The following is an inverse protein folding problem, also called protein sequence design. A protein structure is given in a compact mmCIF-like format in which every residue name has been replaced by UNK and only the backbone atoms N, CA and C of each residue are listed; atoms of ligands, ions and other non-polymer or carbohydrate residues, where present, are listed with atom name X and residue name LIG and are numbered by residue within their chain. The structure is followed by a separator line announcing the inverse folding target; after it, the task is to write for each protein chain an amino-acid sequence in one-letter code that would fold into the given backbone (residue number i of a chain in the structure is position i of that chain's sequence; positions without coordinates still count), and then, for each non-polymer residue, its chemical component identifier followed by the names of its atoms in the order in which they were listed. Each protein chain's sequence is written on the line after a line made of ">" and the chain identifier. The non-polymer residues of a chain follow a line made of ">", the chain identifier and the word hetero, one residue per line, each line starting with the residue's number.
data_IF_989042768633
#
_entry.id   IF_989042768633
#
_cell.length_a   1.000
_cell.length_b   1.000
_cell.length_c   1.000
_cell.angle_alpha   90.00
_cell.angle_beta   90.00
_cell.angle_gamma   90.00
#
_symmetry.space_group_name_H-M   'P 1'
#
loop_
_entity.id
_entity.type
_entity.pdbx_description
1 polymer ?
#
# COMPACT_ATOMS: atom_id res chain seq x y z
N UNK A 1 -71.06 -28.55 13.87
CA UNK A 1 -70.25 -29.46 12.58
C UNK A 1 -69.25 -29.00 12.79
N UNK A 2 -68.32 -30.17 12.40
CA UNK A 2 -66.57 -29.94 12.54
C UNK A 2 -65.95 -28.63 11.28
N UNK A 3 -65.26 -27.69 11.54
CA UNK A 3 -64.12 -27.28 11.31
C UNK A 3 -63.97 -25.93 11.79
N UNK A 4 -63.33 -25.68 13.26
CA UNK A 4 -62.66 -25.08 13.15
C UNK A 4 -61.31 -25.53 14.48
N UNK A 5 -60.16 -25.81 14.01
CA UNK A 5 -58.90 -25.98 15.14
C UNK A 5 -57.81 -26.75 14.25
N UNK A 6 -57.27 -25.80 12.90
CA UNK A 6 -56.14 -26.41 12.59
C UNK A 6 -55.31 -25.47 11.75
N UNK A 7 -55.43 -24.47 12.07
CA UNK A 7 -54.52 -23.13 11.56
C UNK A 7 -53.48 -22.97 12.20
N UNK A 8 -52.84 -23.50 13.31
CA UNK A 8 -51.51 -23.24 14.10
C UNK A 8 -50.75 -24.38 14.28
N UNK A 9 -49.95 -25.07 12.99
CA UNK A 9 -49.32 -26.12 13.25
C UNK A 9 -48.94 -26.63 11.85
N UNK A 10 -48.94 -25.48 10.74
CA UNK A 10 -48.26 -25.40 9.36
C UNK A 10 -47.04 -24.46 9.02
N UNK A 11 -46.29 -23.75 10.31
CA UNK A 11 -45.25 -23.04 10.40
C UNK A 11 -44.66 -23.50 11.34
N UNK A 12 -44.17 -24.35 11.89
CA UNK A 12 -43.09 -24.64 13.00
C UNK A 12 -42.49 -26.17 12.07
N UNK A 13 -42.98 -26.90 10.83
CA UNK A 13 -42.22 -27.65 10.18
C UNK A 13 -41.61 -27.35 8.38
N UNK A 14 -41.19 -26.37 8.30
CA UNK A 14 -40.04 -26.06 7.42
C UNK A 14 -38.86 -25.42 7.90
N UNK A 15 -38.61 -25.76 9.27
CA UNK A 15 -37.10 -25.05 10.30
C UNK A 15 -36.72 -26.25 10.17
N UNK A 16 -36.90 -27.66 10.08
CA UNK A 16 -36.18 -28.90 10.80
C UNK A 16 -35.78 -29.63 9.74
N UNK A 17 -35.08 -29.17 8.50
CA UNK A 17 -34.87 -30.55 7.17
C UNK A 17 -33.85 -29.63 6.40
N UNK A 18 -33.09 -29.00 6.93
CA UNK A 18 -31.44 -28.40 6.32
C UNK A 18 -30.95 -28.76 7.77
N UNK A 19 -30.29 -30.48 7.05
CA UNK A 19 -29.68 -30.99 7.95
C UNK A 19 -28.17 -30.57 7.48
N UNK A 20 -27.63 -29.98 8.39
CA UNK A 20 -25.65 -29.71 8.19
C UNK A 20 -25.31 -30.62 7.65
N UNK A 21 -24.94 -30.23 6.32
CA UNK A 21 -23.90 -30.85 5.67
C UNK A 21 -22.86 -30.28 6.21
N UNK A 22 -22.03 -30.97 6.80
CA UNK A 22 -20.51 -30.64 7.76
C UNK A 22 -20.15 -29.50 6.87
N UNK A 23 -19.48 -28.67 7.75
CA UNK A 23 -19.18 -27.56 7.26
C UNK A 23 -17.36 -27.80 6.94
N UNK A 24 -17.20 -27.97 5.63
CA UNK A 24 -16.27 -28.97 5.34
C UNK A 24 -15.00 -27.35 6.41
N UNK A 25 -14.47 -28.25 7.46
CA UNK A 25 -13.71 -27.59 7.93
C UNK A 25 -12.40 -27.93 6.71
N UNK A 26 -12.02 -27.01 6.09
CA UNK A 26 -10.88 -27.28 5.25
C UNK A 26 -9.78 -26.63 5.93
N UNK A 27 -9.06 -28.30 6.58
CA UNK A 27 -7.82 -27.69 7.44
C UNK A 27 -7.06 -27.06 6.72
N UNK A 28 -6.52 -25.83 7.21
CA UNK A 28 -6.23 -24.59 6.91
C UNK A 28 -4.83 -24.56 6.60
N UNK A 29 -4.36 -26.20 7.18
CA UNK A 29 -2.76 -26.83 7.22
C UNK A 29 -2.18 -27.16 5.84
N UNK A 30 -2.97 -26.97 4.74
CA UNK A 30 -1.62 -26.70 3.43
C UNK A 30 -1.76 -25.95 3.24
N UNK A 31 -0.99 -25.39 4.04
CA UNK A 31 0.15 -24.07 3.49
C UNK A 31 0.91 -24.77 1.96
N UNK A 32 0.05 -23.72 0.76
CA UNK A 32 1.30 -24.17 -0.09
C UNK A 32 2.47 -24.14 0.36
N UNK A 33 3.74 -24.34 -0.25
CA UNK A 33 5.03 -24.41 0.17
C UNK A 33 5.52 -23.53 -0.96
N UNK A 34 4.97 -22.16 -0.23
CA UNK A 34 5.23 -21.00 -1.09
C UNK A 34 7.80 -21.50 -1.51
N UNK A 35 7.26 -21.42 -2.97
CA UNK A 35 8.88 -21.54 -3.47
C UNK A 35 9.88 -20.05 -2.65
N UNK A 36 10.91 -20.35 -2.22
CA UNK A 36 11.61 -19.10 -2.12
C UNK A 36 13.74 -19.23 -2.26
N UNK A 37 13.59 -18.59 -2.66
CA UNK A 37 15.01 -18.58 -3.14
C UNK A 37 15.60 -17.14 -3.24
N UNK A 38 17.21 -17.02 -2.64
CA UNK A 38 17.84 -15.98 -2.49
C UNK A 38 16.90 -15.00 -1.51
N UNK A 39 16.14 -14.75 -0.67
CA UNK A 39 15.32 -14.12 0.20
C UNK A 39 14.42 -13.40 -0.09
N UNK A 40 13.44 -13.99 -1.77
CA UNK A 40 12.57 -13.27 -2.48
C UNK A 40 11.56 -14.83 -2.12
N UNK A 41 10.12 -14.56 -2.41
CA UNK A 41 9.17 -15.71 -2.22
C UNK A 41 8.52 -15.53 -3.47
N UNK A 42 8.14 -16.70 -4.15
CA UNK A 42 7.04 -16.53 -5.55
C UNK A 42 5.76 -17.02 -5.21
N UNK A 43 5.20 -16.14 -5.95
CA UNK A 43 3.47 -16.39 -5.52
C UNK A 43 2.73 -16.55 -7.12
N UNK A 44 1.98 -17.58 -7.19
CA UNK A 44 0.52 -17.23 -7.89
C UNK A 44 0.19 -16.16 -7.56
N UNK A 45 -1.52 -15.20 -7.96
CA UNK A 45 -2.15 -14.38 -7.72
C UNK A 45 -2.99 -14.66 -6.44
N UNK A 46 -3.58 -16.29 -6.50
CA UNK A 46 -4.29 -16.63 -5.51
C UNK A 46 -3.38 -16.84 -4.33
N UNK A 47 -2.26 -17.29 -4.21
CA UNK A 47 -1.42 -17.03 -3.04
C UNK A 47 -0.71 -15.91 -2.42
N UNK A 48 -0.57 -14.93 -3.35
CA UNK A 48 -0.13 -13.63 -2.88
C UNK A 48 -1.41 -13.15 -2.48
N UNK A 49 -2.83 -13.12 -2.71
CA UNK A 49 -4.02 -12.53 -2.30
C UNK A 49 -3.64 -13.33 -0.48
N UNK A 50 -3.59 -14.55 -0.12
CA UNK A 50 -3.75 -14.93 1.21
C UNK A 50 -2.24 -14.57 1.92
N UNK A 51 -1.65 -14.58 1.36
CA UNK A 51 0.16 -14.30 1.63
C UNK A 51 -0.37 -12.78 2.58
N UNK A 52 -0.77 -11.82 1.24
CA UNK A 52 -0.35 -9.98 1.83
C UNK A 52 -1.91 -10.28 2.92
N UNK A 53 -2.94 -10.84 2.47
CA UNK A 53 -4.03 -10.54 4.01
C UNK A 53 -3.90 -11.14 5.47
N UNK A 54 -2.61 -12.54 5.25
CA UNK A 54 -1.90 -13.42 6.94
C UNK A 54 -0.86 -11.92 6.69
N UNK A 55 -0.48 -11.10 6.13
CA UNK A 55 0.81 -10.59 6.94
C UNK A 55 0.34 -9.26 7.82
N UNK A 56 0.89 -9.31 8.89
CA UNK A 56 1.16 -7.66 10.21
C UNK A 56 2.06 -6.76 9.46
N UNK A 57 0.71 -5.91 9.41
CA UNK A 57 1.85 -4.57 9.01
C UNK A 57 1.56 -3.34 9.64
N UNK A 58 2.67 -2.69 10.34
CA UNK A 58 2.41 -1.98 11.37
C UNK A 58 2.25 -0.59 10.97
N UNK A 59 3.36 0.12 9.49
CA UNK A 59 2.44 1.16 8.65
C UNK A 59 1.76 1.47 8.07
N UNK A 60 1.33 2.50 8.36
CA UNK A 60 0.26 3.03 7.09
C UNK A 60 0.79 3.15 5.57
N UNK A 61 -0.53 2.98 4.55
CA UNK A 61 -0.44 2.41 3.33
C UNK A 61 -1.31 3.41 3.17
N UNK A 62 -0.72 4.27 2.29
CA UNK A 62 -1.82 5.38 1.50
C UNK A 62 -1.90 5.84 -0.04
N UNK A 63 -0.97 4.28 -0.38
CA UNK A 63 -1.22 4.46 -2.62
C UNK A 63 -0.50 3.43 -2.92
N UNK A 64 -0.09 2.76 -4.31
CA UNK A 64 0.40 1.97 -4.98
C UNK A 64 1.07 2.51 -6.26
N UNK A 65 2.15 2.73 -6.56
CA UNK A 65 3.79 2.63 -7.60
C UNK A 65 3.18 2.00 -8.80
N UNK A 66 2.86 1.59 -9.93
CA UNK A 66 2.76 1.12 -11.12
C UNK A 66 4.18 1.70 -11.66
N UNK A 67 4.68 0.35 -11.64
CA UNK A 67 6.14 0.43 -12.56
C UNK A 67 6.50 -0.12 -13.56
N UNK A 68 7.46 -0.19 -14.39
CA UNK A 68 8.14 -1.32 -15.33
C UNK A 68 9.30 -1.40 -15.29
N UNK A 69 9.89 -2.51 -15.61
CA UNK A 69 11.42 -2.84 -15.48
C UNK A 69 12.25 -1.98 -16.22
N UNK A 70 11.27 -1.85 -17.28
CA UNK A 70 12.04 -1.07 -18.44
C UNK A 70 13.54 -2.57 -19.22
N UNK A 71 14.25 -2.74 -18.22
CA UNK A 71 15.50 -3.73 -18.44
C UNK A 71 15.81 -4.18 -16.80
N UNK A 72 15.70 -5.60 -16.19
CA UNK A 72 15.42 -6.67 -17.41
C UNK A 72 13.68 -6.73 -18.52
N UNK A 73 14.05 -6.85 -19.75
CA UNK A 73 12.20 -6.78 -20.60
C UNK A 73 12.27 -8.31 -21.18
N UNK A 74 10.95 -8.66 -21.34
CA UNK A 74 10.75 -9.87 -22.05
C UNK A 74 11.77 -10.60 -22.56
N UNK A 75 12.77 -10.05 -23.56
CA UNK A 75 13.73 -11.04 -23.91
C UNK A 75 14.83 -11.32 -23.36
N UNK A 76 14.89 -11.14 -22.00
CA UNK A 76 15.49 -11.81 -20.75
C UNK A 76 14.62 -12.70 -19.84
N UNK A 77 13.90 -12.82 -20.08
CA UNK A 77 12.89 -14.11 -19.32
C UNK A 77 12.63 -15.55 -20.18
N UNK A 78 13.71 -16.42 -19.01
CA UNK A 78 13.26 -17.84 -19.91
C UNK A 78 12.64 -18.63 -19.44
N UNK A 79 11.78 -18.16 -18.94
CA UNK A 79 10.34 -18.81 -18.07
C UNK A 79 10.48 -19.93 -16.84
N UNK A 80 11.67 -19.61 -16.51
CA UNK A 80 12.47 -20.53 -15.22
C UNK A 80 13.41 -19.64 -15.00
N UNK A 81 13.89 -18.40 -15.25
CA UNK A 81 14.79 -17.55 -14.22
C UNK A 81 14.61 -16.18 -13.35
N UNK A 82 13.08 -16.26 -12.75
CA UNK A 82 12.41 -15.42 -12.01
C UNK A 82 13.27 -15.22 -11.03
N UNK A 83 13.68 -15.89 -9.84
CA UNK A 83 14.60 -15.34 -8.64
C UNK A 83 16.26 -14.75 -9.73
N UNK A 84 16.40 -15.20 -10.37
CA UNK A 84 17.86 -14.73 -11.13
C UNK A 84 17.54 -13.25 -11.44
N UNK A 85 16.35 -13.36 -12.34
CA UNK A 85 15.97 -11.88 -12.54
C UNK A 85 16.05 -10.69 -11.39
N UNK A 86 15.11 -11.16 -10.52
CA UNK A 86 15.02 -10.74 -9.47
C UNK A 86 15.90 -10.21 -8.70
N UNK A 87 17.04 -11.13 -8.38
CA UNK A 87 18.01 -11.29 -7.85
C UNK A 87 19.74 -10.17 -8.37
N UNK A 88 19.13 -10.24 -9.32
CA UNK A 88 19.76 -9.53 -10.78
C UNK A 88 19.36 -8.06 -10.57
N UNK A 89 18.27 -7.54 -10.71
CA UNK A 89 17.92 -6.26 -9.79
C UNK A 89 18.26 -5.70 -8.49
N UNK A 90 18.03 -6.30 -7.88
CA UNK A 90 18.78 -6.54 -6.70
C UNK A 90 19.98 -6.05 -6.37
N UNK A 91 21.02 -6.78 -6.92
CA UNK A 91 22.41 -6.39 -7.49
C UNK A 91 22.71 -5.19 -7.67
N UNK A 92 21.88 -4.60 -9.01
CA UNK A 92 22.14 -3.66 -9.58
C UNK A 92 21.67 -2.50 -7.91
N UNK A 93 20.50 -2.41 -7.98
CA UNK A 93 20.30 -1.51 -6.72
C UNK A 93 21.52 -1.32 -5.54
N UNK A 94 21.66 -2.49 -5.47
CA UNK A 94 22.86 -2.41 -4.53
C UNK A 94 24.21 -1.97 -4.57
N UNK A 95 24.77 -2.74 -5.62
CA UNK A 95 26.11 -2.07 -5.91
C UNK A 95 26.38 -1.35 -6.89
N UNK A 96 25.35 -1.09 -7.74
CA UNK A 96 25.27 0.32 -9.12
C UNK A 96 24.68 1.50 -8.24
N UNK A 97 23.91 1.64 -7.44
CA UNK A 97 22.61 2.32 -7.19
C UNK A 97 23.11 2.74 -5.62
N UNK A 98 24.02 2.37 -4.86
CA UNK A 98 24.51 2.04 -3.69
C UNK A 98 23.24 2.34 -2.42
N UNK A 99 21.84 1.33 -3.08
CA UNK A 99 20.66 1.23 -1.94
C UNK A 99 20.67 0.35 -0.76
N UNK A 100 20.02 0.01 -0.08
CA UNK A 100 20.42 -0.85 1.02
C UNK A 100 19.90 -2.32 0.57
N UNK A 101 18.89 -2.36 -0.62
CA UNK A 101 18.09 -3.14 -0.95
C UNK A 101 17.20 -2.91 -2.38
N UNK A 102 16.81 -4.04 -3.02
CA UNK A 102 16.04 -3.68 -4.39
C UNK A 102 14.57 -2.52 -4.04
N UNK A 103 14.80 -1.66 -5.31
CA UNK A 103 13.65 -0.77 -4.79
C UNK A 103 12.23 -0.69 -4.59
N UNK A 104 11.55 -1.90 -5.61
CA UNK A 104 10.13 -2.46 -5.33
C UNK A 104 10.15 -3.01 -3.95
N UNK A 105 8.78 -3.40 -3.48
CA UNK A 105 7.77 -4.23 -2.64
C UNK A 105 7.46 -5.77 -3.56
N UNK A 106 7.39 -5.50 -4.74
CA UNK A 106 7.09 -7.30 -5.63
C UNK A 106 7.48 -6.67 -7.29
N UNK A 107 7.52 -7.30 -7.76
CA UNK A 107 7.72 -7.49 -9.15
C UNK A 107 6.43 -9.33 -9.69
N UNK A 108 6.13 -8.58 -10.74
CA UNK A 108 5.18 -9.47 -12.12
C UNK A 108 5.55 -9.88 -13.23
N UNK A 109 5.31 -10.87 -13.46
CA UNK A 109 6.36 -11.77 -14.13
C UNK A 109 5.34 -12.28 -15.75
N UNK A 110 5.86 -12.63 -16.93
CA UNK A 110 5.39 -12.64 -17.96
C UNK A 110 4.18 -13.94 -17.74
N UNK A 111 4.38 -14.88 -16.89
CA UNK A 111 3.91 -16.18 -16.61
C UNK A 111 2.15 -15.53 -15.22
N UNK A 112 2.54 -14.53 -15.12
CA UNK A 112 1.60 -13.54 -14.25
C UNK A 112 2.15 -14.08 -12.91
N UNK A 113 3.46 -15.14 -12.48
CA UNK A 113 3.80 -14.87 -11.25
C UNK A 113 3.92 -13.57 -10.64
N UNK A 114 4.61 -13.41 -9.45
CA UNK A 114 4.40 -12.41 -8.28
C UNK A 114 5.96 -12.73 -7.55
N UNK A 115 6.98 -11.93 -7.23
CA UNK A 115 8.29 -12.12 -6.48
C UNK A 115 8.12 -11.08 -5.76
N UNK A 116 7.97 -11.50 -4.41
CA UNK A 116 8.23 -10.45 -3.39
C UNK A 116 9.84 -9.93 -3.35
N UNK A 117 10.53 -8.57 -3.02
CA UNK A 117 11.19 -7.84 -2.88
C UNK A 117 11.43 -7.24 -2.01
N UNK A 118 11.88 -6.03 -1.47
CA UNK A 118 11.62 -5.25 -0.26
C UNK A 118 10.47 -5.41 0.72
N UNK A 119 11.23 -5.38 1.66
CA UNK A 119 10.10 -5.44 3.41
C UNK A 119 9.00 -4.27 2.83
N UNK A 120 7.87 -4.58 3.30
CA UNK A 120 6.73 -3.75 3.32
C UNK A 120 6.95 -3.04 4.42
N UNK A 121 7.68 -2.92 5.74
CA UNK A 121 7.69 -2.30 6.83
C UNK A 121 8.77 -0.93 6.31
N UNK A 122 8.94 -0.92 5.19
CA UNK A 122 10.20 0.08 4.59
C UNK A 122 9.43 0.72 3.17
N UNK A 123 9.54 1.91 3.51
CA UNK A 123 9.07 2.67 2.28
C UNK A 123 10.09 2.05 0.83
N UNK A 124 9.42 2.02 0.03
CA UNK A 124 10.08 1.75 -1.47
C UNK A 124 11.27 2.77 -2.29
N UNK A 125 11.72 2.58 -2.56
CA UNK A 125 13.18 3.43 -3.39
C UNK A 125 12.28 3.76 -4.76
N UNK A 126 11.15 3.89 -5.21
CA UNK A 126 10.82 3.56 -6.72
C UNK A 126 10.79 5.05 -7.70
N UNK A 127 10.13 5.93 -7.10
CA UNK A 127 9.48 7.53 -7.04
C UNK A 127 10.41 8.02 -6.16
N UNK A 128 11.24 8.96 -6.77
CA UNK A 128 11.95 10.19 -5.79
C UNK A 128 10.77 11.04 -5.38
N UNK A 129 10.97 11.42 -3.82
CA UNK A 129 10.07 12.05 -2.77
C UNK A 129 8.59 11.77 -3.06
N UNK A 130 8.31 10.26 -3.38
CA UNK A 130 6.79 9.92 -3.85
C UNK A 130 6.81 8.70 -2.78
N UNK A 131 7.85 8.00 -2.15
CA UNK A 131 8.26 6.55 -1.58
C UNK A 131 7.14 6.62 -0.24
N UNK A 132 7.45 7.17 0.61
CA UNK A 132 6.59 7.74 2.36
C UNK A 132 5.15 6.73 1.72
N UNK A 133 4.97 6.01 2.81
CA UNK A 133 3.63 5.35 3.00
C UNK A 133 3.31 4.54 1.13
N UNK A 134 3.99 4.60 0.37
CA UNK A 134 3.65 3.69 -0.65
C UNK A 134 3.47 2.57 -1.10
N UNK A 135 3.26 1.10 -1.81
CA UNK A 135 4.03 0.35 -2.50
C UNK A 135 4.03 0.33 -3.53
N UNK A 136 5.34 0.07 -3.93
CA UNK A 136 5.59 -0.46 -5.26
C UNK A 136 5.71 -1.55 -6.32
N UNK A 137 5.06 -1.68 -7.09
CA UNK A 137 4.54 -2.78 -7.85
C UNK A 137 5.70 -2.61 -9.46
N UNK A 138 6.65 -3.33 -9.56
CA UNK A 138 7.23 -3.38 -10.80
C UNK A 138 6.77 -4.38 -11.90
N UNK A 139 6.99 -4.43 -13.19
CA UNK A 139 6.64 -5.39 -13.91
C UNK A 139 7.72 -5.79 -14.85
N UNK A 140 7.61 -6.92 -14.57
CA UNK A 140 8.99 -7.42 -15.80
C UNK A 140 8.35 -7.07 -17.19
N UNK A 141 9.59 -6.29 -18.54
CA UNK A 141 8.99 -5.87 -19.17
C UNK A 141 9.65 -4.25 -19.97
N UNK A 142 9.70 -3.81 -21.06
CA UNK A 142 9.47 -2.92 -21.68
C UNK A 142 8.05 -2.67 -22.20
N UNK A 143 6.86 -2.24 -21.47
CA UNK A 143 5.59 -1.82 -21.98
C UNK A 143 5.52 -0.51 -22.88
N UNK A 144 6.59 0.49 -23.11
CA UNK A 144 6.61 1.33 -24.21
C UNK A 144 5.71 0.94 -25.14
N UNK A 145 5.18 1.57 -26.22
CA UNK A 145 4.53 1.69 -27.47
C UNK A 145 5.55 0.64 -28.76
N UNK A 146 5.21 -0.26 -29.26
CA UNK A 146 6.20 -1.26 -29.92
C UNK A 146 7.62 -2.33 -29.26
N UNK A 147 7.21 -2.46 -27.74
CA UNK A 147 8.17 -2.86 -27.35
C UNK A 147 7.41 -4.03 -26.86
N UNK A 148 7.44 -4.82 -25.44
CA UNK A 148 7.04 -5.95 -25.17
C UNK A 148 5.67 -5.80 -25.24
N UNK A 149 4.58 -6.60 -25.42
CA UNK A 149 3.33 -6.97 -25.58
C UNK A 149 2.58 -8.32 -24.02
N UNK A 150 2.31 -7.36 -23.28
CA UNK A 150 2.09 -7.75 -22.00
C UNK A 150 0.94 -8.98 -22.06
N UNK A 151 1.49 -10.14 -21.88
CA UNK A 151 0.56 -11.48 -21.87
C UNK A 151 -0.63 -11.40 -20.82
N UNK A 152 -1.52 -11.86 -21.41
CA UNK A 152 -2.69 -12.21 -20.59
C UNK A 152 -2.40 -12.61 -19.11
N UNK A 153 -1.78 -13.13 -18.79
CA UNK A 153 -1.41 -13.60 -17.19
C UNK A 153 -0.72 -12.64 -16.14
N UNK A 154 0.07 -11.86 -17.42
CA UNK A 154 0.67 -10.98 -16.33
C UNK A 154 -0.04 -9.66 -15.75
N UNK A 155 -1.15 -9.25 -17.30
CA UNK A 155 -1.76 -8.43 -17.14
C UNK A 155 -3.32 -8.86 -16.14
N UNK A 156 -3.66 -9.68 -15.90
CA UNK A 156 -4.45 -10.31 -15.14
C UNK A 156 -3.96 -10.30 -13.43
N UNK A 157 -2.88 -11.14 -13.52
CA UNK A 157 -1.95 -10.25 -12.26
C UNK A 157 -1.88 -8.96 -11.40
N UNK A 158 -1.60 -8.49 -12.54
CA UNK A 158 -1.81 -6.59 -12.20
C UNK A 158 -2.65 -6.19 -11.78
N UNK A 159 -3.87 -6.45 -12.53
CA UNK A 159 -5.53 -5.73 -12.28
C UNK A 159 -5.52 -6.28 -10.87
N UNK A 160 -5.38 -8.01 -10.32
CA UNK A 160 -5.95 -8.08 -9.06
C UNK A 160 -4.72 -8.02 -7.90
N UNK A 161 -3.61 -8.00 -8.40
CA UNK A 161 -2.79 -7.62 -7.22
C UNK A 161 -2.87 -6.27 -7.04
N UNK A 162 -3.07 -5.06 -7.73
CA UNK A 162 -3.70 -3.65 -7.52
C UNK A 162 -4.74 -3.82 -6.51
N UNK A 163 -6.36 -4.34 -7.27
CA UNK A 163 -7.23 -4.68 -6.54
C UNK A 163 -7.52 -5.11 -5.17
N UNK A 164 -6.25 -6.50 -4.74
CA UNK A 164 -6.04 -7.05 -3.82
C UNK A 164 -5.47 -6.14 -2.43
N UNK A 165 -4.44 -5.27 -3.36
CA UNK A 165 -3.64 -4.32 -1.96
C UNK A 165 -4.72 -3.36 -1.46
N UNK A 166 -5.36 -2.60 -2.94
CA UNK A 166 -6.47 -1.48 -2.53
C UNK A 166 -7.64 -1.43 -1.13
N UNK A 167 -8.05 -3.20 -1.75
CA UNK A 167 -8.98 -3.99 -0.16
C UNK A 167 -8.24 -3.97 0.72
N UNK A 168 -6.58 -4.36 0.79
CA UNK A 168 -5.67 -4.28 2.22
C UNK A 168 -5.44 -3.86 2.55
N UNK A 169 -5.68 -2.39 2.41
CA UNK A 169 -5.03 -1.16 3.02
C UNK A 169 -6.38 -0.35 2.97
N UNK A 170 -6.98 -0.40 2.39
CA UNK A 170 -8.18 0.38 2.22
C UNK A 170 -8.44 1.80 1.40
N UNK A 171 -7.56 1.47 0.61
CA UNK A 171 -7.36 2.70 -0.54
C UNK A 171 -8.38 2.32 -1.55
N UNK A 172 -9.04 3.89 -1.94
CA UNK A 172 -9.89 3.90 -3.16
C UNK A 172 -9.58 4.15 -3.72
N UNK A 173 -10.16 3.76 -5.32
CA UNK A 173 -9.28 3.26 -6.39
C UNK A 173 -9.75 4.42 -7.26
N UNK A 174 -8.27 5.78 -7.03
CA UNK A 174 -8.33 6.65 -8.18
C UNK A 174 -6.96 6.66 -8.70
N UNK A 175 -6.05 8.00 -8.70
CA UNK A 175 -5.40 8.51 -9.10
C UNK A 175 -4.31 8.97 -8.31
N UNK A 176 -4.78 9.15 -7.50
CA UNK A 176 -4.04 9.84 -5.98
C UNK A 176 -3.79 8.66 -5.02
N UNK A 177 -4.24 7.58 -5.17
CA UNK A 177 -4.01 6.08 -4.28
C UNK A 177 -3.14 5.19 -5.31
N UNK A 178 -3.78 5.27 -6.92
CA UNK A 178 -3.20 4.29 -7.61
C UNK A 178 -2.00 5.32 -8.74
N UNK A 179 -0.81 5.26 -8.53
CA UNK A 179 0.05 6.05 -9.38
C UNK A 179 0.81 5.49 -10.12
N UNK A 180 1.49 6.70 -11.79
CA UNK A 180 2.40 5.88 -12.26
C UNK A 180 3.62 6.61 -12.12
N UNK A 181 4.86 6.13 -12.28
CA UNK A 181 6.34 7.08 -12.57
C UNK A 181 6.10 7.84 -12.96
N UNK A 182 5.45 7.60 -14.30
CA UNK A 182 5.57 9.05 -15.68
C UNK A 182 4.65 10.15 -15.26
N UNK A 183 4.19 9.95 -13.97
CA UNK A 183 3.06 11.18 -13.88
C UNK A 183 4.37 11.91 -12.79
N UNK A 184 5.57 11.97 -12.47
CA UNK A 184 6.67 12.48 -11.26
C UNK A 184 7.78 13.31 -12.35
N UNK A 185 7.63 14.38 -11.69
CA UNK A 185 9.36 14.67 -12.19
C UNK A 185 10.83 14.20 -11.96
N UNK A 186 11.49 13.87 -12.54
CA UNK A 186 12.47 12.83 -12.35
C UNK A 186 13.20 13.69 -10.91
N UNK A 187 13.98 14.76 -11.31
CA UNK A 187 14.55 15.29 -10.18
C UNK A 187 14.16 16.25 -9.32
N UNK A 188 12.88 16.35 -8.83
CA UNK A 188 12.16 17.09 -8.43
C UNK A 188 11.15 16.05 -7.38
N UNK A 189 11.09 14.87 -7.92
CA UNK A 189 9.54 14.14 -7.63
C UNK A 189 8.72 14.68 -7.47
N UNK A 190 8.33 15.92 -7.72
CA UNK A 190 6.71 16.78 -7.78
C UNK A 190 5.59 15.47 -9.38
N UNK A 191 4.89 15.93 -8.56
CA UNK A 191 3.60 15.34 -9.39
C UNK A 191 3.34 16.79 -10.53
N UNK A 192 3.28 15.75 -11.57
CA UNK A 192 3.10 16.85 -12.99
C UNK A 192 2.32 16.31 -14.37
N UNK A 193 1.99 15.35 -13.77
CA UNK A 193 1.06 14.42 -14.92
C UNK A 193 1.54 13.85 -16.12
N UNK A 194 2.84 13.87 -16.76
CA UNK A 194 3.73 13.45 -17.42
C UNK A 194 3.70 14.83 -18.10
N UNK A 195 4.21 16.28 -17.91
CA UNK A 195 4.12 16.93 -18.76
C UNK A 195 5.81 17.25 -18.98
N UNK A 196 6.37 16.99 -18.19
CA UNK A 196 8.00 17.75 -18.19
C UNK A 196 8.90 16.46 -17.25
N UNK A 197 9.95 16.56 -18.24
CA UNK A 197 11.12 15.26 -17.10
C UNK A 197 10.89 14.33 -16.78
N UNK A 198 10.12 13.66 -17.13
CA UNK A 198 9.54 12.15 -16.93
C UNK A 198 10.07 10.79 -17.86
N UNK A 199 9.58 10.08 -16.88
CA UNK A 199 10.46 8.51 -17.56
C UNK A 199 8.67 7.70 -18.28
N UNK A 200 8.99 7.20 -19.15
CA UNK A 200 8.06 6.60 -20.00
C UNK A 200 6.98 5.61 -19.14
N UNK A 201 7.99 4.68 -18.05
CA UNK A 201 7.60 4.10 -16.90
C UNK A 201 6.02 4.12 -16.24
N UNK A 202 5.19 3.47 -16.44
CA UNK A 202 5.52 2.13 -16.62
C UNK A 202 5.37 1.63 -17.97
N UNK A 203 4.91 2.76 -18.87
CA UNK A 203 5.31 2.69 -20.53
C UNK A 203 4.24 3.14 -21.41
N UNK A 204 4.90 3.69 -22.21
CA UNK A 204 3.77 4.33 -23.03
C UNK A 204 2.39 3.68 -23.74
N UNK A 205 2.53 2.51 -23.69
CA UNK A 205 1.31 1.13 -24.16
C UNK A 205 0.78 0.26 -22.54
N UNK A 206 1.32 0.76 -21.26
CA UNK A 206 0.78 0.05 -20.19
C UNK A 206 -0.57 0.29 -19.78
N UNK A 207 -1.43 -1.14 -20.46
CA UNK A 207 -3.06 -0.73 -20.35
C UNK A 207 -3.60 0.06 -20.95
N UNK A 208 -2.76 0.97 -22.36
CA UNK A 208 -3.10 1.83 -23.53
C UNK A 208 -2.63 3.15 -23.22
N UNK A 209 -2.05 3.23 -21.95
CA UNK A 209 -0.58 4.16 -21.70
C UNK A 209 -0.62 4.82 -20.89
N UNK A 210 0.49 5.99 -20.68
CA UNK A 210 0.92 5.98 -19.17
C UNK A 210 0.61 7.55 -18.32
N UNK A 211 -0.61 7.80 -19.29
CA UNK A 211 -0.74 9.76 -18.36
C UNK A 211 -2.03 9.53 -17.75
N UNK A 212 -2.49 10.10 -17.19
CA UNK A 212 -3.40 9.66 -15.65
C UNK A 212 -5.01 9.74 -16.22
N UNK A 213 -5.04 10.33 -17.67
CA UNK A 213 -6.11 10.08 -18.37
C UNK A 213 -6.24 8.50 -18.82
N UNK A 214 -4.91 7.97 -19.25
CA UNK A 214 -5.02 5.95 -19.79
C UNK A 214 -5.52 5.59 -18.96
N UNK A 215 -5.06 6.01 -17.24
CA UNK A 215 -4.93 5.04 -16.30
C UNK A 215 -6.63 5.04 -16.06
N UNK A 216 -7.29 6.18 -16.26
CA UNK A 216 -8.53 6.49 -15.69
C UNK A 216 -9.79 5.57 -16.79
N UNK A 217 -9.18 5.76 -17.85
CA UNK A 217 -9.79 4.68 -19.02
C UNK A 217 -9.68 3.76 -19.33
N UNK A 218 -8.62 3.50 -18.67
CA UNK A 218 -8.35 1.91 -19.10
C UNK A 218 -7.94 1.39 -18.08
N UNK A 219 -7.36 1.78 -17.26
CA UNK A 219 -6.74 0.61 -15.99
C UNK A 219 -7.40 0.59 -14.55
N UNK A 220 -7.96 1.67 -14.32
CA UNK A 220 -9.09 1.87 -12.84
C UNK A 220 -10.19 0.67 -13.34
N UNK A 221 -10.89 1.29 -14.22
CA UNK A 221 -12.38 0.25 -14.43
C UNK A 221 -12.17 -0.37 -14.40
N UNK A 222 -10.80 -1.75 -14.57
CA UNK A 222 -10.49 -2.66 -14.32
C UNK A 222 -10.32 -3.53 -13.06
N UNK A 223 -9.46 -2.50 -12.80
CA UNK A 223 -9.20 -2.53 -10.78
C UNK A 223 -10.69 -2.54 -10.05
N UNK A 224 -11.41 -1.97 -10.52
CA UNK A 224 -12.79 -1.53 -9.66
C UNK A 224 -13.64 -2.57 -10.08
N UNK A 225 -13.72 -3.39 -11.07
CA UNK A 225 -14.55 -4.64 -11.78
C UNK A 225 -13.91 -5.74 -10.86
N UNK A 226 -13.08 -5.99 -10.30
CA UNK A 226 -11.87 -7.04 -10.08
C UNK A 226 -12.17 -6.60 -8.23
N UNK A 227 -12.61 -5.45 -7.83
CA UNK A 227 -12.91 -4.98 -6.50
C UNK A 227 -14.00 -5.62 -5.81
N UNK A 228 -13.97 -7.00 -5.35
CA UNK A 228 -15.59 -7.19 -4.64
C UNK A 228 -16.14 -6.37 -3.52
N UNK A 229 -17.56 -6.03 -3.37
CA UNK A 229 -18.10 -4.78 -2.57
C UNK A 229 -17.84 -5.85 -1.40
N UNK A 230 -17.01 -5.18 -0.37
CA UNK A 230 -17.02 -5.58 1.25
C UNK A 230 -17.81 -4.49 1.86
N UNK A 231 -18.17 -4.93 3.22
CA UNK A 231 -18.82 -3.79 4.10
C UNK A 231 -17.46 -3.79 5.06
N UNK A 232 -16.79 -2.71 4.99
CA UNK A 232 -15.72 -2.94 5.86
C UNK A 232 -16.17 -2.42 7.39
N UNK A 233 -15.90 -3.07 8.31
CA UNK A 233 -16.15 -2.89 9.94
C UNK A 233 -14.96 -1.57 9.88
N UNK A 234 -15.05 -0.41 9.46
CA UNK A 234 -13.91 0.65 10.01
C UNK A 234 -13.56 0.54 11.29
N UNK A 235 -12.86 -0.09 11.88
CA UNK A 235 -12.15 -0.20 13.45
C UNK A 235 -11.93 1.40 13.79
N UNK A 236 -12.37 1.44 15.33
CA UNK A 236 -12.38 2.94 16.26
C UNK A 236 -10.84 3.23 16.23
N UNK A 237 -10.25 4.07 15.04
CA UNK A 237 -8.95 4.77 15.23
C UNK A 237 -8.79 5.73 15.68
N UNK A 238 -8.19 5.69 17.03
CA UNK A 238 -7.73 6.85 17.99
C UNK A 238 -7.29 8.21 17.43
N UNK A 239 -5.91 7.52 16.69
CA UNK A 239 -4.90 8.50 16.32
C UNK A 239 -3.92 8.45 15.28
N UNK A 240 -3.03 8.79 14.58
CA UNK A 240 -1.70 8.44 14.05
C UNK A 240 -0.72 8.92 14.47
N UNK A 241 0.73 8.40 15.05
CA UNK A 241 1.61 8.35 15.36
C UNK A 241 2.81 8.38 14.61
N UNK A 242 4.13 8.99 14.03
CA UNK A 242 4.63 8.87 13.45
C UNK A 242 6.05 8.70 14.59
N UNK A 243 7.13 7.50 14.09
CA UNK A 243 8.33 6.48 14.72
C UNK A 243 9.06 7.62 15.14
N UNK A 244 9.76 7.66 16.19
CA UNK A 244 10.97 8.61 15.94
C UNK A 244 12.34 7.89 16.36
N UNK A 245 12.43 6.50 17.04
CA UNK A 245 13.18 5.58 16.95
C UNK A 245 13.80 5.18 15.67
N UNK A 246 15.07 5.06 15.52
CA UNK A 246 15.41 3.71 14.37
C UNK A 246 15.06 2.70 14.38
N UNK A 247 14.92 1.79 15.48
CA UNK A 247 13.90 0.53 15.48
C UNK A 247 12.84 0.88 16.47
N UNK A 248 11.65 0.73 16.34
CA UNK A 248 10.65 0.42 17.29
C UNK A 248 9.86 -0.76 17.52
N UNK A 249 10.74 -1.98 18.35
CA UNK A 249 9.65 -3.09 18.22
C UNK A 249 8.77 -2.90 18.74
N UNK A 250 7.74 -3.99 17.95
CA UNK A 250 5.97 -4.09 18.46
C UNK A 250 6.29 -5.29 19.53
N UNK A 251 5.66 -5.32 20.36
CA UNK A 251 5.46 -6.61 21.36
C UNK A 251 3.94 -7.25 21.77
N UNK A 252 3.82 -8.23 22.27
CA UNK A 252 2.64 -9.10 22.08
C UNK A 252 1.33 -8.14 23.53
N UNK A 253 2.30 -7.58 24.43
CA UNK A 253 1.49 -7.03 25.55
C UNK A 253 1.83 -4.99 26.27
N UNK A 254 1.34 -4.49 26.30
CA UNK A 254 1.57 -3.59 26.84
C UNK A 254 2.33 -2.75 28.05
N UNK A 255 3.79 -4.05 27.69
CA UNK A 255 4.80 -3.76 28.95
C UNK A 255 6.48 -4.04 28.35
N UNK A 256 7.47 -3.59 28.62
CA UNK A 256 8.59 -3.62 28.70
C UNK A 256 9.03 -4.96 28.22
N UNK A 257 8.63 -6.06 29.05
CA UNK A 257 9.24 -7.47 29.73
C UNK A 257 8.25 -8.59 28.68
N UNK A 258 7.54 -7.80 27.68
CA UNK A 258 6.50 -8.71 26.82
C UNK A 258 7.23 -9.13 25.67
N UNK A 259 7.17 -10.42 25.38
CA UNK A 259 7.74 -11.04 23.85
C UNK A 259 7.60 -9.97 22.54
N UNK A 260 8.83 -9.93 21.98
CA UNK A 260 8.61 -9.53 20.54
C UNK A 260 7.61 -9.99 19.70
N UNK A 261 6.75 -9.42 18.62
CA UNK A 261 5.92 -10.56 18.29
C UNK A 261 6.69 -11.20 17.12
N UNK A 262 7.12 -12.05 16.92
CA UNK A 262 7.89 -12.82 16.06
C UNK A 262 7.48 -12.73 14.50
N UNK A 263 8.03 -12.72 13.82
CA UNK A 263 7.81 -12.27 12.24
C UNK A 263 7.85 -10.96 11.23
N UNK A 264 7.75 -10.27 12.66
CA UNK A 264 7.00 -8.60 12.16
C UNK A 264 8.22 -7.96 12.62
N UNK A 265 8.94 -7.15 11.25
CA UNK A 265 10.29 -6.63 10.98
C UNK A 265 9.67 -4.94 12.09
N UNK A 266 10.68 -4.26 12.98
CA UNK A 266 10.40 -2.99 13.80
C UNK A 266 10.44 -2.19 13.18
N UNK A 267 9.31 -1.14 13.52
CA UNK A 267 8.82 0.06 12.78
C UNK A 267 10.36 0.72 12.52
N UNK A 268 10.14 1.20 11.71
CA UNK A 268 11.46 2.07 10.84
C UNK A 268 11.19 3.92 11.62
N UNK A 269 12.32 4.82 11.85
CA UNK A 269 11.57 5.93 12.35
C UNK A 269 11.28 6.36 10.40
N UNK A 270 10.46 7.33 11.11
CA UNK A 270 9.50 7.85 9.99
C UNK A 270 8.16 6.99 9.83
N UNK A 271 8.25 6.13 9.91
CA UNK A 271 7.09 5.27 9.96
C UNK A 271 5.58 5.97 10.83
N UNK A 272 4.47 6.01 9.72
CA UNK A 272 3.28 6.53 10.66
C UNK A 272 2.51 5.20 10.97
N UNK A 273 1.94 5.24 12.32
CA UNK A 273 1.13 3.95 12.73
C UNK A 273 0.04 4.45 12.82
N UNK A 274 -1.39 3.69 13.05
CA UNK A 274 -2.20 3.99 13.95
C UNK A 274 -2.56 3.21 14.51
N UNK A 275 -3.33 4.03 15.51
CA UNK A 275 -3.23 3.72 16.76
C UNK A 275 -4.49 3.24 17.22
N UNK A 276 -5.11 2.31 17.96
CA UNK A 276 -6.52 2.16 18.20
C UNK A 276 -6.84 1.87 19.67
N UNK A 277 -5.90 1.97 20.62
CA UNK A 277 -5.95 1.71 22.09
C UNK A 277 -4.64 2.21 22.51
N UNK A 278 -4.78 3.09 23.51
CA UNK A 278 -3.68 3.61 24.79
C UNK A 278 -3.82 2.98 25.98
N UNK A 279 -2.40 2.57 26.80
CA UNK A 279 -2.49 1.70 27.54
C UNK A 279 -1.16 1.90 28.68
N UNK A 280 -1.21 2.72 29.74
CA UNK A 280 -0.28 2.54 30.35
C UNK A 280 1.35 3.77 29.54
N UNK A 281 1.04 4.03 28.63
CA UNK A 281 1.84 4.70 27.38
C UNK A 281 2.25 3.94 26.56
N UNK A 282 1.98 2.61 26.32
CA UNK A 282 2.26 1.75 25.16
C UNK A 282 0.58 1.63 24.15
N UNK A 283 0.74 1.75 22.60
CA UNK A 283 0.12 2.08 21.68
C UNK A 283 -0.37 0.75 21.38
N UNK A 284 -1.49 0.35 21.45
CA UNK A 284 -1.96 -0.82 20.32
C UNK A 284 -2.06 -0.29 18.55
N UNK A 285 -1.33 -0.99 18.16
CA UNK A 285 -1.26 -0.42 16.59
C UNK A 285 -1.62 -1.53 15.44
N UNK A 286 -2.54 -2.25 15.92
CA UNK A 286 -3.50 -3.13 15.24
C UNK A 286 -4.89 -3.81 15.79
N UNK A 287 -6.12 -3.19 14.71
CA UNK A 287 -7.15 -3.57 15.35
C UNK A 287 -7.71 -5.34 15.44
N UNK A 288 -7.22 -5.96 15.23
CA UNK A 288 -7.19 -7.01 15.30
C UNK A 288 -6.68 -8.07 16.40
N UNK A 289 -5.38 -7.29 16.68
CA UNK A 289 -4.23 -8.23 17.33
C UNK A 289 -3.70 -7.40 18.40
N UNK A 290 -3.00 -8.38 19.17
CA UNK A 290 -2.27 -7.27 21.05
C UNK A 290 -0.76 -7.01 20.09
N UNK A 291 -0.65 -6.54 19.45
CA UNK A 291 0.72 -5.55 18.65
C UNK A 291 0.68 -4.10 19.61
N UNK A 292 1.47 -4.06 20.42
CA UNK A 292 2.08 -2.85 21.07
C UNK A 292 3.05 -2.13 20.70
N UNK A 293 3.53 -1.13 20.72
CA UNK A 293 4.60 -0.34 20.95
C UNK A 293 4.52 0.88 22.15
N UNK A 294 5.60 0.99 22.37
CA UNK A 294 5.68 1.66 23.49
C UNK A 294 6.13 3.79 22.82
N UNK A 295 4.87 4.28 23.39
CA UNK A 295 4.48 5.38 22.68
C UNK A 295 5.61 6.65 22.65
N UNK A 296 6.41 6.43 24.13
CA UNK A 296 7.76 7.62 24.21
C UNK A 296 8.41 7.41 22.86
N UNK A 297 8.39 6.73 21.99
CA UNK A 297 9.28 6.72 20.72
C UNK A 297 8.60 6.87 19.60
N UNK A 298 7.46 8.05 19.50
CA UNK A 298 6.75 8.45 19.05
C UNK A 298 6.44 9.63 19.08
N UNK A 299 5.33 10.21 17.62
CA UNK A 299 5.08 11.44 17.66
C UNK A 299 3.01 11.52 16.91
N UNK A 300 2.38 12.24 18.29
CA UNK A 300 1.35 12.11 17.37
C UNK A 300 1.49 13.46 16.13
N UNK A 301 0.72 12.91 14.81
CA UNK A 301 0.81 13.10 13.56
C UNK A 301 -0.90 13.14 13.27
N UNK A 302 -1.15 14.26 12.57
CA UNK A 302 -2.46 14.30 11.78
C UNK A 302 -2.65 14.11 10.00
N UNK A 303 -3.44 13.46 9.71
CA UNK A 303 -3.48 12.96 8.37
C UNK A 303 -4.43 13.82 7.92
N UNK A 304 -4.28 14.65 6.30
CA UNK A 304 -4.46 15.86 6.08
C UNK A 304 -4.68 15.39 4.57
N UNK A 305 -5.37 15.78 3.82
CA UNK A 305 -5.57 16.21 2.01
C UNK A 305 -5.34 17.34 1.49
N UNK A 306 -4.68 17.45 0.59
CA UNK A 306 -4.62 18.63 -0.14
C UNK A 306 -6.02 19.66 -0.53
N UNK A 307 -6.38 20.44 -0.45
CA UNK A 307 -7.81 21.17 -1.15
C UNK A 307 -7.72 22.01 -2.55
N UNK A 308 -6.64 22.24 -3.06
CA UNK A 308 -6.16 23.11 -3.92
C UNK A 308 -5.57 22.28 -5.26
N UNK A 309 -5.68 23.11 -6.28
CA UNK A 309 -4.83 22.17 -7.70
C UNK A 309 -3.19 22.25 -6.92
N UNK A 310 -2.57 23.51 -6.23
CA UNK A 310 -1.24 23.24 -6.42
C UNK A 310 -0.87 23.87 -5.00
N UNK A 311 -0.38 23.12 -4.09
CA UNK A 311 -0.38 23.87 -2.97
C UNK A 311 1.60 23.67 -2.47
N UNK A 312 1.83 25.40 -2.32
CA UNK A 312 3.46 25.44 -2.02
C UNK A 312 4.00 24.55 -0.47
N UNK A 313 5.12 23.77 -1.15
CA UNK A 313 5.91 23.49 -0.45
C UNK A 313 7.21 24.26 0.14
N UNK A 314 7.28 24.90 1.28
CA UNK A 314 8.43 25.74 1.60
C UNK A 314 9.23 25.18 2.99
N UNK A 315 10.38 26.03 3.01
CA UNK A 315 11.20 25.70 3.92
C UNK A 315 11.35 26.33 5.42
N UNK A 316 10.21 26.75 5.59
CA UNK A 316 9.75 27.42 6.96
C UNK A 316 8.13 27.88 6.77
N UNK A 317 7.27 28.15 7.96
CA UNK A 317 6.25 28.55 8.25
C UNK A 317 5.79 30.01 7.78
N UNK A 318 5.68 30.50 6.69
CA UNK A 318 5.29 31.93 6.39
C UNK A 318 5.84 32.19 4.56
N UNK A 319 5.45 33.10 3.99
CA UNK A 319 5.46 33.04 2.65
C UNK A 319 6.30 33.45 2.13
N UNK A 320 7.16 33.96 3.41
CA UNK A 320 8.81 35.07 2.87
C UNK A 320 9.70 33.47 2.69
N UNK A 321 9.29 32.37 3.17
CA UNK A 321 10.27 31.42 3.42
C UNK A 321 10.86 30.34 1.83
N UNK A 322 11.43 30.41 1.52
CA UNK A 322 11.94 29.64 -0.01
C UNK A 322 10.74 28.63 0.00
N UNK A 323 10.35 28.20 -1.49
CA UNK A 323 9.58 26.90 -2.21
C UNK A 323 10.57 26.21 -2.51
N UNK A 324 10.44 25.09 -1.84
CA UNK A 324 11.21 24.21 -2.18
C UNK A 324 10.18 22.52 -2.63
N UNK A 325 8.99 22.82 -3.28
CA UNK A 325 8.14 21.88 -3.61
C UNK A 325 6.64 22.64 -3.69
N UNK A 326 6.08 21.38 -4.53
CA UNK A 326 4.53 21.57 -4.56
C UNK A 326 4.32 20.31 -4.37
N UNK A 327 2.81 20.14 -3.84
CA UNK A 327 2.07 18.99 -3.62
C UNK A 327 0.75 19.47 -4.61
N UNK A 328 -0.32 18.44 -5.23
CA UNK A 328 -1.12 18.26 -6.16
C UNK A 328 -2.39 18.47 -5.09
N UNK A 329 -3.61 18.65 -5.67
CA UNK A 329 -4.79 18.32 -5.20
C UNK A 329 -5.02 16.73 -4.70
N UNK A 330 -5.16 16.45 -3.21
CA UNK A 330 -6.25 15.26 -3.10
C UNK A 330 -4.42 14.72 -2.72
N UNK A 331 -3.57 14.97 -2.60
CA UNK A 331 -2.27 14.24 -2.35
C UNK A 331 -2.09 14.42 -0.66
N UNK A 332 -2.59 13.14 0.03
CA UNK A 332 -2.31 12.99 1.49
C UNK A 332 -1.03 13.51 2.03
N UNK A 333 -0.73 13.81 3.57
CA UNK A 333 0.39 14.40 4.11
C UNK A 333 0.05 14.06 5.32
N UNK A 334 0.95 13.75 6.05
CA UNK A 334 0.93 13.70 8.00
C UNK A 334 1.95 15.02 8.15
N UNK A 335 1.26 15.67 9.20
CA UNK A 335 1.51 16.79 9.72
C UNK A 335 1.79 16.88 11.38
N UNK A 336 3.26 16.72 11.43
CA UNK A 336 3.98 16.74 12.70
C UNK A 336 3.82 18.06 13.57
N UNK A 337 3.95 19.18 13.52
CA UNK A 337 3.33 20.24 13.97
C UNK A 337 2.71 21.55 13.03
N UNK A 338 2.22 22.31 14.11
CA UNK A 338 1.48 23.31 13.57
C UNK A 338 2.07 24.99 13.67
N UNK A 339 2.42 25.35 13.49
CA UNK A 339 2.80 26.88 14.02
C UNK A 339 2.34 28.00 13.26
N UNK A 340 1.63 28.84 13.65
CA UNK A 340 0.99 30.51 12.76
C UNK A 340 0.39 30.36 11.32
N UNK A 341 -0.42 29.37 11.62
CA UNK A 341 -1.42 28.45 10.42
C UNK A 341 -0.49 27.63 9.01
N UNK A 342 0.83 27.16 9.72
CA UNK A 342 1.42 26.67 8.54
C UNK A 342 1.20 25.00 9.20
N UNK A 343 1.58 24.27 8.67
CA UNK A 343 1.89 22.95 9.14
C UNK A 343 3.06 22.19 8.68
N UNK A 344 3.97 21.76 9.25
CA UNK A 344 4.83 20.98 9.09
C UNK A 344 4.90 19.83 8.65
N UNK A 345 5.32 18.91 7.63
CA UNK A 345 4.89 17.77 6.76
C UNK A 345 6.05 17.25 7.15
N UNK A 346 6.05 15.55 7.77
CA UNK A 346 7.12 14.46 7.83
C UNK A 346 7.96 15.27 8.84
N UNK A 347 9.17 14.72 8.95
CA UNK A 347 10.23 15.28 9.63
C UNK A 347 11.62 16.02 9.26
N UNK A 348 11.56 16.40 7.71
CA UNK A 348 12.08 17.59 7.27
C UNK A 348 11.27 18.81 7.14
N UNK A 349 11.78 19.41 7.53
CA UNK A 349 11.59 20.74 7.41
C UNK A 349 10.42 21.69 6.02
N UNK A 350 9.66 20.95 5.93
CA UNK A 350 8.64 21.13 4.89
C UNK A 350 7.56 21.69 5.22
N UNK A 351 7.31 22.72 5.36
CA UNK A 351 5.98 23.59 5.58
C UNK A 351 4.79 23.89 4.30
N UNK A 352 3.73 23.97 4.66
CA UNK A 352 2.47 23.84 3.98
C UNK A 352 1.42 25.04 4.07
N UNK A 353 0.62 26.14 4.11
CA UNK A 353 -0.46 26.44 4.50
C UNK A 353 -1.58 25.42 4.81
N UNK A 354 -1.63 25.60 6.08
CA UNK A 354 -3.15 24.99 6.47
C UNK A 354 -4.37 25.43 5.94
N UNK A 355 -4.68 26.68 6.03
CA UNK A 355 -5.85 26.68 4.93
C UNK A 355 -6.11 26.36 3.43
N UNK A 356 -4.83 25.44 2.86
CA UNK A 356 -4.72 24.94 2.11
C UNK A 356 -5.38 23.45 2.20
N UNK A 357 -5.51 22.49 3.58
CA UNK A 357 -5.73 21.19 3.59
C UNK A 357 -7.08 20.97 4.56
N UNK A 358 -7.17 19.89 4.32
CA UNK A 358 -8.95 19.44 4.70
C UNK A 358 -7.91 18.19 5.65
N UNK A 359 -8.36 17.67 6.94
CA UNK A 359 -8.16 17.26 7.90
C UNK A 359 -9.09 15.82 7.92
N UNK A 360 -8.41 14.73 8.31
CA UNK A 360 -9.43 13.56 7.76
C UNK A 360 -10.05 12.70 9.17
N UNK A 361 -9.29 13.00 10.30
CA UNK A 361 -9.78 12.28 11.45
C UNK A 361 -10.37 13.04 12.51
N UNK A 362 -10.29 14.62 11.90
CA UNK A 362 -10.95 15.61 13.01
C UNK A 362 -11.92 15.63 13.53
N UNK A 363 -13.01 14.82 13.05
CA UNK A 363 -14.39 14.89 12.59
C UNK A 363 -15.09 14.00 14.00
N UNK A 364 -13.68 13.55 14.70
CA UNK A 364 -14.73 12.85 16.10
C UNK A 364 -14.35 13.68 17.30
N UNK A 365 -15.28 14.76 17.45
CA UNK A 365 -14.77 15.74 18.66
C UNK A 365 -16.47 15.60 19.05
#
# INVERSE_FOLDING_TARGET
>A
MVWQRTIYYAWILILLQIRSKPLFLINTRKLFALTNRFGFTKFSIQEFEQWINSLQLARTVISIQQHHTFSPAYVHFKDSNHFELQQGMKNYHVNHNGWSDIGQHFTTFPDGSILSGRSLERSPACITGQNANSICLEHLGNFDSGKDAMTAEQREAIIRMTAILCRRFNLPVHTQSIIYHHWFDLSTGQRNDGVRNNKTCPGTNFFGGNKVMDCNTHFLPLVSQSFPFSIQNKPDLLKYVSVTASKLNVRSEPRQTAKKVAGLDPASIGSVLRVYQEENGWYKISNSQEHWVYGKYTMNVSRAAVKTAKLHVRNGPGRSFDRVGALAKGHEIFIVHEENNWCRIHMDEKWVSKDHLKFILKDLT
#
